data_IF_321380568875
#
_entry.id   IF_321380568875
#
_cell.length_a   1.000
_cell.length_b   1.000
_cell.length_c   1.000
_cell.angle_alpha   90.00
_cell.angle_beta   90.00
_cell.angle_gamma   90.00
#
_symmetry.space_group_name_H-M   'P 1'
#
loop_
_entity.id
_entity.type
_entity.pdbx_description
1 polymer ?
#
# COMPACT_ATOMS: atom_id res chain seq x y z
N UNK A 1 7.93 36.10 -2.25
CA UNK A 1 7.13 34.94 -2.36
C UNK A 1 8.06 34.31 -3.19
N UNK A 2 8.30 32.60 -2.41
CA UNK A 2 9.27 31.65 -3.40
C UNK A 2 8.18 31.14 -3.89
N UNK A 3 8.34 31.31 -5.53
CA UNK A 3 8.26 30.51 -6.43
C UNK A 3 7.94 28.76 -5.52
N UNK A 4 7.31 28.02 -5.30
CA UNK A 4 7.64 26.58 -5.10
C UNK A 4 7.52 26.07 -6.41
N UNK A 5 8.62 25.46 -6.70
CA UNK A 5 9.12 24.53 -7.95
C UNK A 5 7.86 24.13 -8.54
N UNK A 6 7.02 23.74 -9.24
CA UNK A 6 5.65 24.16 -10.31
C UNK A 6 6.82 22.45 -10.43
N UNK A 7 6.68 21.00 -10.13
CA UNK A 7 7.05 19.72 -10.36
C UNK A 7 6.60 18.87 -11.60
N UNK A 8 6.67 19.52 -12.76
CA UNK A 8 6.41 19.58 -13.74
C UNK A 8 4.69 18.54 -14.64
N UNK A 9 3.94 19.66 -13.54
CA UNK A 9 2.55 19.39 -14.10
C UNK A 9 1.86 19.55 -15.54
N UNK A 10 1.12 18.41 -15.51
CA UNK A 10 0.80 18.71 -17.11
C UNK A 10 -0.69 19.25 -17.25
N UNK A 11 -0.97 20.24 -17.94
CA UNK A 11 -2.28 20.85 -18.10
C UNK A 11 -2.81 20.28 -19.31
N UNK A 12 -4.15 20.17 -19.53
CA UNK A 12 -4.65 19.74 -20.76
C UNK A 12 -5.55 20.53 -21.07
N UNK A 13 -5.29 21.92 -22.49
CA UNK A 13 -6.95 22.51 -22.06
C UNK A 13 -7.47 22.27 -23.38
N UNK A 14 -8.88 22.17 -23.01
CA UNK A 14 -9.81 21.51 -24.51
C UNK A 14 -11.19 22.47 -24.65
N UNK A 15 -10.96 23.16 -25.83
CA UNK A 15 -12.16 24.05 -26.27
C UNK A 15 -12.23 24.38 -27.44
N UNK A 16 -13.49 25.47 -27.99
CA UNK A 16 -13.41 25.57 -29.28
C UNK A 16 -13.17 27.42 -29.09
N UNK A 17 -12.80 28.03 -28.27
CA UNK A 17 -12.41 29.32 -28.36
C UNK A 17 -11.04 29.00 -28.05
N UNK A 18 -10.19 29.40 -29.27
CA UNK A 18 -9.34 29.99 -29.08
C UNK A 18 -8.52 31.01 -28.18
N UNK A 19 -9.22 31.79 -27.97
CA UNK A 19 -8.70 33.32 -27.43
C UNK A 19 -8.74 32.57 -25.55
N UNK A 20 -9.56 31.53 -25.16
CA UNK A 20 -9.65 31.05 -23.53
C UNK A 20 -8.21 30.26 -23.69
N UNK A 21 -8.14 29.57 -24.62
CA UNK A 21 -6.94 28.39 -24.77
C UNK A 21 -5.50 29.68 -24.57
N UNK A 22 -5.67 30.52 -25.56
CA UNK A 22 -4.23 31.28 -25.15
C UNK A 22 -4.15 32.05 -24.08
N UNK A 23 -4.85 32.63 -23.37
CA UNK A 23 -5.16 33.21 -22.14
C UNK A 23 -4.53 32.77 -21.48
N UNK A 24 -4.94 31.26 -21.10
CA UNK A 24 -4.55 30.10 -20.07
C UNK A 24 -3.34 29.85 -20.68
N UNK A 25 -2.78 29.61 -21.66
CA UNK A 25 -1.55 29.23 -22.04
C UNK A 25 -0.54 30.03 -21.38
N UNK A 26 -1.23 31.59 -21.52
CA UNK A 26 0.14 32.31 -21.24
C UNK A 26 0.54 32.28 -19.19
N UNK A 27 -0.89 32.21 -18.55
CA UNK A 27 -1.15 31.57 -17.56
C UNK A 27 -0.04 30.76 -16.87
N UNK A 28 -0.62 29.61 -17.35
CA UNK A 28 0.22 28.27 -16.85
C UNK A 28 1.37 28.25 -17.17
N UNK A 29 1.68 28.57 -18.68
CA UNK A 29 3.37 28.94 -18.80
C UNK A 29 4.44 29.81 -17.75
N UNK A 30 3.54 30.54 -17.34
CA UNK A 30 3.83 31.98 -16.51
C UNK A 30 3.78 30.88 -14.73
N UNK A 31 3.50 30.31 -14.69
CA UNK A 31 3.24 29.52 -13.50
C UNK A 31 3.86 28.32 -13.14
N UNK A 32 4.87 27.82 -14.78
CA UNK A 32 5.69 26.62 -14.60
C UNK A 32 5.10 25.27 -14.58
N UNK A 33 3.47 25.65 -14.99
CA UNK A 33 3.20 24.15 -15.77
C UNK A 33 3.65 23.87 -17.52
N UNK A 34 3.44 22.49 -17.90
CA UNK A 34 3.33 22.12 -18.65
C UNK A 34 2.03 22.39 -19.83
N UNK A 35 1.96 23.11 -20.37
CA UNK A 35 0.66 23.17 -21.11
C UNK A 35 0.55 22.66 -22.47
N UNK A 36 -0.61 21.73 -22.53
CA UNK A 36 -1.00 21.45 -24.18
C UNK A 36 -2.67 22.10 -24.21
N UNK A 37 -2.94 22.47 -25.23
CA UNK A 37 -3.82 23.30 -25.69
C UNK A 37 -4.94 22.47 -27.03
N UNK A 38 -5.93 22.07 -26.93
CA UNK A 38 -6.50 20.91 -28.22
C UNK A 38 -7.76 21.62 -28.88
N UNK A 39 -8.24 21.87 -29.65
CA UNK A 39 -9.04 22.52 -30.11
C UNK A 39 -10.80 21.71 -30.32
N UNK A 40 -10.02 20.41 -30.47
CA UNK A 40 -10.51 18.76 -30.88
C UNK A 40 -10.68 17.98 -29.79
N UNK A 41 -12.06 17.66 -29.26
CA UNK A 41 -12.41 16.99 -28.36
C UNK A 41 -12.46 15.51 -28.35
N UNK A 42 -12.23 15.13 -29.86
CA UNK A 42 -11.56 13.31 -30.14
C UNK A 42 -10.54 13.17 -30.30
N UNK A 43 -9.67 14.36 -30.56
CA UNK A 43 -7.91 14.60 -30.42
C UNK A 43 -7.86 14.23 -29.17
N UNK A 44 -8.35 15.37 -28.27
CA UNK A 44 -8.19 15.33 -26.46
C UNK A 44 -8.27 14.23 -26.11
N UNK A 45 -9.43 13.60 -26.37
CA UNK A 45 -9.58 12.00 -25.44
C UNK A 45 -8.38 10.91 -25.92
N UNK A 46 -8.20 11.03 -27.60
CA UNK A 46 -6.96 10.09 -27.73
C UNK A 46 -5.79 10.45 -27.46
N UNK A 47 -5.14 11.84 -27.06
CA UNK A 47 -4.27 12.45 -26.27
C UNK A 47 -4.17 11.78 -24.68
N UNK A 48 -5.13 11.93 -24.45
CA UNK A 48 -5.21 11.44 -22.74
C UNK A 48 -5.11 9.54 -22.85
N UNK A 49 -5.48 9.31 -23.81
CA UNK A 49 -4.81 7.64 -24.02
C UNK A 49 -3.28 7.53 -24.11
N UNK A 50 -2.74 8.53 -24.92
CA UNK A 50 -1.49 8.47 -25.17
C UNK A 50 -0.54 9.00 -24.04
N UNK A 51 -0.68 10.31 -23.76
CA UNK A 51 -0.07 10.69 -22.92
C UNK A 51 -0.06 10.73 -21.35
N UNK A 52 -0.12 10.75 -20.83
CA UNK A 52 -0.26 11.02 -19.29
C UNK A 52 -0.54 12.85 -19.19
N UNK A 53 -1.35 13.28 -18.07
CA UNK A 53 -2.22 14.54 -18.02
C UNK A 53 -2.49 14.56 -16.45
N UNK A 54 -2.50 15.23 -15.80
CA UNK A 54 -2.41 15.97 -14.43
C UNK A 54 -3.64 16.27 -14.29
N UNK A 55 -3.94 17.65 -15.17
CA UNK A 55 -5.33 18.27 -14.99
C UNK A 55 -6.01 18.23 -16.18
N UNK A 56 -6.84 18.61 -16.55
CA UNK A 56 -7.40 18.59 -17.53
C UNK A 56 -8.41 19.78 -17.70
N UNK A 57 -8.87 21.21 -18.28
CA UNK A 57 -9.72 21.92 -18.26
C UNK A 57 -10.31 21.92 -19.81
N UNK A 58 -11.46 21.67 -19.85
CA UNK A 58 -12.48 21.15 -20.67
C UNK A 58 -13.48 22.28 -20.56
N UNK A 59 -13.71 22.53 -21.75
CA UNK A 59 -15.24 23.11 -22.39
C UNK A 59 -16.32 22.33 -22.46
N UNK A 60 -17.58 22.85 -21.66
CA UNK A 60 -18.57 21.69 -22.03
C UNK A 60 -19.44 22.45 -23.33
N UNK A 61 -19.16 23.56 -24.19
CA UNK A 61 -20.14 23.15 -25.32
C UNK A 61 -18.78 23.10 -26.48
N UNK A 62 -19.08 21.84 -26.89
CA UNK A 62 -18.00 21.89 -27.93
C UNK A 62 -18.60 21.17 -29.18
N UNK A 63 -18.21 21.42 -30.45
CA UNK A 63 -18.24 20.19 -31.78
C UNK A 63 -17.55 19.92 -32.05
N UNK A 64 -17.66 18.27 -32.72
CA UNK A 64 -18.76 17.69 -32.31
C UNK A 64 -19.31 16.84 -31.20
N UNK A 65 -18.66 17.35 -30.05
CA UNK A 65 -19.14 16.42 -28.96
C UNK A 65 -19.23 17.30 -27.74
N UNK A 66 -19.99 17.25 -27.25
CA UNK A 66 -19.73 18.06 -25.69
C UNK A 66 -18.96 17.36 -24.96
N UNK A 67 -18.64 18.44 -23.81
CA UNK A 67 -17.28 18.19 -22.69
C UNK A 67 -17.84 17.29 -21.87
N UNK A 68 -19.66 16.57 -21.58
CA UNK A 68 -19.62 16.03 -20.71
C UNK A 68 -19.58 14.07 -21.56
N UNK A 69 -19.95 13.99 -22.60
CA UNK A 69 -19.55 13.27 -23.43
C UNK A 69 -17.87 12.44 -23.36
N UNK A 70 -16.83 13.81 -23.63
CA UNK A 70 -15.59 13.55 -23.64
C UNK A 70 -15.19 13.10 -22.04
N UNK A 71 -15.85 13.48 -21.29
CA UNK A 71 -15.77 13.05 -19.74
C UNK A 71 -15.75 11.60 -19.43
N UNK A 72 -17.19 11.36 -20.16
CA UNK A 72 -17.55 10.08 -19.85
C UNK A 72 -16.85 8.93 -20.44
N UNK A 73 -16.27 8.82 -21.85
CA UNK A 73 -15.27 8.39 -22.72
C UNK A 73 -13.98 8.70 -21.73
N UNK A 74 -13.11 9.36 -21.26
CA UNK A 74 -11.97 9.47 -20.58
C UNK A 74 -12.28 8.36 -19.16
N UNK A 75 -13.44 8.53 -18.86
CA UNK A 75 -13.28 7.86 -17.36
C UNK A 75 -13.75 6.49 -17.33
N UNK A 76 -14.31 5.98 -18.57
CA UNK A 76 -13.82 4.33 -19.28
C UNK A 76 -12.74 4.23 -18.53
N UNK A 77 -11.03 4.72 -18.97
CA UNK A 77 -9.95 4.24 -18.65
C UNK A 77 -8.92 4.74 -17.82
N UNK A 78 -9.66 6.47 -17.29
CA UNK A 78 -8.79 7.63 -16.68
C UNK A 78 -9.58 7.67 -15.71
N UNK A 79 -9.77 6.97 -14.36
CA UNK A 79 -10.33 7.75 -13.36
C UNK A 79 -9.24 8.54 -12.14
N UNK A 80 -8.78 8.87 -12.51
CA UNK A 80 -7.43 9.95 -11.99
C UNK A 80 -7.26 11.45 -12.51
N UNK A 81 -7.86 11.51 -13.59
CA UNK A 81 -7.03 12.82 -14.14
C UNK A 81 -8.01 14.00 -13.44
N UNK A 82 -7.61 14.88 -13.09
CA UNK A 82 -8.37 16.02 -12.47
C UNK A 82 -8.88 16.53 -13.58
N UNK A 83 -10.22 16.89 -13.57
CA UNK A 83 -10.86 17.29 -14.81
C UNK A 83 -12.02 18.68 -14.38
N UNK A 84 -11.57 19.96 -14.53
CA UNK A 84 -12.59 21.21 -14.38
C UNK A 84 -13.06 21.34 -15.77
N UNK A 85 -14.59 21.44 -15.33
CA UNK A 85 -15.08 22.03 -16.72
C UNK A 85 -15.36 23.07 -16.80
N UNK A 86 -15.17 23.89 -17.89
CA UNK A 86 -15.84 25.38 -17.93
C UNK A 86 -17.61 25.66 -19.25
N UNK A 87 -18.07 26.47 -18.15
CA UNK A 87 -19.37 25.92 -18.86
C UNK A 87 -20.16 27.71 -18.85
N UNK A 88 -20.55 27.57 -20.02
CA UNK A 88 -20.77 29.77 -20.55
C UNK A 88 -22.71 29.81 -20.43
N UNK A 89 -23.47 28.34 -19.80
CA UNK A 89 -24.90 28.59 -19.41
C UNK A 89 -25.03 28.24 -18.72
N UNK A 90 -25.97 28.90 -18.22
CA UNK A 90 -26.73 29.07 -16.93
C UNK A 90 -27.63 27.79 -16.89
N UNK A 91 -27.74 27.02 -17.71
CA UNK A 91 -28.93 25.83 -17.73
C UNK A 91 -28.58 24.33 -18.04
N UNK A 92 -27.36 24.16 -17.43
CA UNK A 92 -27.11 22.67 -16.73
C UNK A 92 -27.55 22.27 -15.79
N UNK A 93 -28.10 21.31 -15.89
CA UNK A 93 -28.85 20.61 -14.22
C UNK A 93 -27.79 20.68 -13.57
N UNK A 94 -28.63 20.49 -12.12
CA UNK A 94 -27.56 21.38 -10.99
C UNK A 94 -26.65 20.41 -11.02
N UNK A 95 -25.95 21.38 -10.51
CA UNK A 95 -24.42 21.56 -10.69
C UNK A 95 -24.15 20.13 -9.91
N UNK A 96 -24.67 20.21 -9.03
CA UNK A 96 -23.94 19.01 -7.93
C UNK A 96 -24.40 17.57 -8.37
N UNK A 97 -24.96 17.42 -8.96
CA UNK A 97 -25.88 16.13 -9.81
C UNK A 97 -24.83 15.64 -11.07
N UNK A 98 -24.84 16.55 -11.59
CA UNK A 98 -23.33 16.71 -12.90
C UNK A 98 -22.03 16.54 -12.44
N UNK A 99 -21.26 16.92 -11.56
CA UNK A 99 -20.09 17.02 -10.75
C UNK A 99 -20.05 15.57 -10.36
N UNK A 100 -20.98 14.82 -9.73
CA UNK A 100 -21.18 13.08 -9.11
C UNK A 100 -21.00 12.62 -10.32
N UNK A 101 -22.28 12.70 -11.24
CA UNK A 101 -22.38 11.77 -12.46
C UNK A 101 -21.06 11.82 -13.06
N UNK A 102 -20.40 12.28 -13.60
CA UNK A 102 -19.06 12.92 -14.23
C UNK A 102 -18.12 12.94 -13.70
N UNK A 103 -18.23 12.23 -12.16
CA UNK A 103 -16.90 12.22 -11.71
C UNK A 103 -15.74 13.33 -11.84
N UNK A 104 -16.29 14.34 -11.46
CA UNK A 104 -15.54 15.75 -11.86
C UNK A 104 -15.09 16.37 -10.74
N UNK A 105 -13.53 17.15 -10.64
CA UNK A 105 -13.21 17.61 -9.45
C UNK A 105 -13.64 19.17 -9.65
N UNK A 106 -14.53 20.13 -10.66
CA UNK A 106 -15.04 21.20 -10.59
C UNK A 106 -15.47 21.66 -11.77
N UNK A 107 -15.92 22.68 -11.39
CA UNK A 107 -16.62 23.86 -12.59
C UNK A 107 -16.33 25.36 -12.11
N UNK A 108 -16.49 25.75 -13.96
CA UNK A 108 -16.09 27.45 -13.72
C UNK A 108 -17.10 28.10 -14.42
N UNK A 109 -18.19 28.67 -14.19
CA UNK A 109 -18.61 29.69 -15.00
C UNK A 109 -17.55 30.87 -15.81
N UNK A 110 -17.87 30.77 -17.41
CA UNK A 110 -16.86 31.45 -18.53
C UNK A 110 -16.97 32.68 -18.22
N UNK A 111 -18.53 33.42 -17.66
CA UNK A 111 -19.02 34.82 -17.05
C UNK A 111 -18.16 35.17 -16.14
N UNK A 112 -17.74 34.28 -14.85
CA UNK A 112 -16.66 34.02 -13.80
C UNK A 112 -15.85 34.99 -13.90
N UNK A 113 -15.19 35.98 -12.96
CA UNK A 113 -13.91 36.52 -13.40
C UNK A 113 -12.83 35.43 -13.45
N UNK A 114 -12.08 35.87 -14.51
CA UNK A 114 -11.04 34.54 -14.54
C UNK A 114 -10.10 34.88 -13.14
N UNK A 115 -10.10 35.27 -12.21
CA UNK A 115 -9.77 35.22 -11.20
C UNK A 115 -10.13 33.75 -10.43
N UNK A 116 -11.33 33.57 -10.97
CA UNK A 116 -11.59 32.25 -9.93
C UNK A 116 -11.54 31.28 -10.86
N UNK A 117 -11.04 31.03 -11.76
CA UNK A 117 -10.90 29.88 -12.98
C UNK A 117 -9.44 29.98 -12.23
N UNK A 118 -8.42 30.80 -11.97
CA UNK A 118 -6.94 30.84 -11.57
C UNK A 118 -6.91 29.95 -10.71
N UNK A 119 -7.95 30.58 -9.63
CA UNK A 119 -8.05 29.84 -7.89
C UNK A 119 -8.47 28.61 -8.43
N UNK A 120 -9.25 27.93 -8.68
CA UNK A 120 -9.63 26.28 -9.00
C UNK A 120 -8.79 25.63 -9.63
N UNK A 121 -7.87 26.58 -10.52
CA UNK A 121 -6.50 25.66 -11.18
C UNK A 121 -5.52 25.31 -10.16
N UNK A 122 -5.25 26.64 -9.10
CA UNK A 122 -4.04 26.28 -8.38
C UNK A 122 -4.35 25.55 -7.26
N UNK A 123 -5.95 25.57 -6.48
CA UNK A 123 -6.78 24.26 -5.71
C UNK A 123 -6.49 22.64 -6.42
N UNK A 124 -6.57 22.72 -7.42
CA UNK A 124 -6.44 21.59 -8.64
C UNK A 124 -5.23 21.07 -8.16
N UNK A 125 -4.59 21.76 -8.68
CA UNK A 125 -2.57 21.86 -8.66
C UNK A 125 -2.24 21.07 -7.34
N UNK A 126 -3.17 21.75 -5.89
CA UNK A 126 -2.72 21.65 -5.10
C UNK A 126 -3.42 20.04 -4.51
N UNK A 127 -4.55 19.97 -4.68
CA UNK A 127 -4.99 18.66 -4.53
C UNK A 127 -3.95 17.45 -5.49
N UNK A 128 -3.69 17.28 -6.74
CA UNK A 128 -2.72 16.40 -7.39
C UNK A 128 -1.52 16.48 -6.68
N UNK A 129 -1.15 17.49 -6.09
CA UNK A 129 0.20 17.03 -5.83
C UNK A 129 0.28 16.57 -3.98
N UNK A 130 -0.69 16.99 -3.74
CA UNK A 130 -1.27 16.32 -2.04
C UNK A 130 -1.72 14.43 -2.31
N UNK A 131 -2.23 14.20 -3.16
CA UNK A 131 -2.64 12.91 -4.03
C UNK A 131 -1.10 12.52 -4.37
N UNK A 132 -0.12 12.80 -5.17
CA UNK A 132 0.57 12.20 -5.69
C UNK A 132 1.57 12.06 -4.53
N UNK A 133 1.64 12.86 -3.60
CA UNK A 133 2.59 12.45 -2.27
C UNK A 133 2.14 11.60 -1.56
N UNK A 134 0.81 11.52 -1.33
CA UNK A 134 -0.07 10.52 -0.49
C UNK A 134 0.43 8.95 -1.25
N UNK A 135 -0.01 8.51 -2.56
CA UNK A 135 0.73 7.70 -3.78
C UNK A 135 2.01 7.16 -3.13
N UNK A 136 3.36 8.04 -3.31
CA UNK A 136 4.65 7.85 -2.95
C UNK A 136 4.87 7.37 -1.46
N UNK A 137 4.30 8.35 -0.62
CA UNK A 137 3.97 7.82 0.65
C UNK A 137 3.74 5.93 1.43
N UNK A 138 2.74 5.62 0.56
CA UNK A 138 1.78 4.00 0.69
C UNK A 138 2.94 3.32 -0.55
N UNK A 139 3.40 3.73 -0.96
CA UNK A 139 4.21 2.96 -1.74
C UNK A 139 5.91 2.81 -0.98
N UNK A 140 6.44 3.86 -0.45
CA UNK A 140 7.86 3.94 0.60
C UNK A 140 6.94 2.61 1.60
N UNK A 141 6.18 2.97 2.23
CA UNK A 141 5.42 2.17 3.13
C UNK A 141 5.38 0.88 3.31
N UNK A 142 4.60 0.50 1.96
CA UNK A 142 4.62 -0.78 1.83
C UNK A 142 5.83 -1.67 1.31
N UNK A 143 6.79 -1.22 0.86
CA UNK A 143 8.16 -1.38 0.92
C UNK A 143 8.94 -1.44 1.96
N UNK A 144 8.69 -0.87 3.21
CA UNK A 144 9.37 -0.73 4.52
C UNK A 144 8.64 -2.09 5.09
N UNK A 145 7.73 -1.96 4.79
CA UNK A 145 6.57 -3.33 5.67
C UNK A 145 7.53 -4.58 5.13
N UNK A 146 7.52 -4.80 4.13
CA UNK A 146 7.52 -5.82 3.29
C UNK A 146 9.13 -6.20 3.79
N UNK A 147 9.85 -4.90 3.54
CA UNK A 147 11.58 -5.44 4.27
C UNK A 147 11.57 -5.75 5.94
N UNK A 148 10.61 -5.07 6.71
CA UNK A 148 10.56 -5.56 7.74
C UNK A 148 10.19 -6.78 8.35
N UNK A 149 8.97 -7.66 6.82
CA UNK A 149 8.74 -8.88 7.57
C UNK A 149 9.96 -9.92 7.24
N UNK A 150 10.29 -9.31 5.84
CA UNK A 150 11.30 -10.11 5.53
C UNK A 150 12.73 -10.52 6.63
N UNK A 151 13.32 -9.27 7.23
CA UNK A 151 14.09 -9.32 8.17
C UNK A 151 13.44 -9.86 9.79
N UNK A 152 12.47 -9.59 9.84
CA UNK A 152 11.71 -10.41 10.97
C UNK A 152 11.85 -12.06 10.89
N UNK A 153 11.64 -12.43 9.44
CA UNK A 153 11.52 -13.91 9.10
C UNK A 153 13.27 -14.88 8.90
N UNK A 154 14.05 -13.68 8.91
CA UNK A 154 15.39 -13.80 8.42
C UNK A 154 16.03 -14.06 10.43
N UNK A 155 15.46 -13.38 10.72
CA UNK A 155 16.05 -13.36 12.20
C UNK A 155 15.54 -14.59 13.23
N UNK A 156 14.07 -15.31 12.89
CA UNK A 156 13.41 -15.95 13.48
C UNK A 156 14.56 -17.13 12.68
N UNK A 157 14.51 -17.24 11.65
CA UNK A 157 15.72 -18.29 11.24
C UNK A 157 16.83 -18.54 11.65
N UNK A 158 17.54 -17.31 11.75
CA UNK A 158 18.72 -17.28 12.48
C UNK A 158 18.52 -17.90 14.29
N UNK A 159 17.49 -17.14 14.95
CA UNK A 159 17.77 -18.21 15.96
C UNK A 159 17.35 -19.39 16.26
N UNK A 160 16.15 -20.10 15.07
CA UNK A 160 15.89 -21.17 14.78
C UNK A 160 17.41 -22.25 14.71
N UNK A 161 18.37 -21.46 14.16
CA UNK A 161 19.49 -22.36 13.83
C UNK A 161 20.73 -22.21 14.79
N UNK A 162 20.59 -21.64 15.77
CA UNK A 162 21.12 -20.81 16.79
C UNK A 162 20.59 -22.49 17.68
N UNK A 163 19.10 -22.27 18.01
CA UNK A 163 18.93 -23.72 18.61
C UNK A 163 19.22 -25.16 18.45
N UNK A 164 19.07 -25.37 17.33
CA UNK A 164 19.15 -26.22 16.39
C UNK A 164 21.14 -26.63 16.28
N UNK A 165 21.83 -26.06 16.65
CA UNK A 165 23.31 -25.93 16.98
C UNK A 165 23.70 -26.72 18.29
N UNK A 166 22.75 -26.39 19.07
CA UNK A 166 23.13 -26.93 20.23
C UNK A 166 22.19 -28.17 20.78
N UNK A 167 21.77 -28.92 19.74
CA UNK A 167 21.02 -30.06 19.32
C UNK A 167 20.82 -30.99 17.91
N UNK A 168 22.19 -31.55 17.79
CA UNK A 168 21.97 -32.18 16.38
C UNK A 168 21.38 -33.06 16.47
N UNK A 169 20.78 -33.55 17.25
CA UNK A 169 19.81 -34.92 16.87
C UNK A 169 18.01 -34.50 16.53
N UNK A 170 17.89 -33.01 16.52
CA UNK A 170 16.95 -32.06 16.43
C UNK A 170 16.78 -31.62 15.16
N UNK A 171 17.64 -31.21 14.27
CA UNK A 171 18.36 -31.10 12.71
C UNK A 171 16.90 -30.93 11.99
N UNK A 172 16.30 -30.39 11.53
CA UNK A 172 15.23 -30.47 10.46
C UNK A 172 14.04 -31.10 11.36
N UNK A 173 14.34 -31.14 12.89
CA UNK A 173 12.42 -32.01 13.52
C UNK A 173 12.23 -30.64 13.54
N UNK A 174 11.97 -29.09 14.13
CA UNK A 174 11.71 -28.49 14.06
C UNK A 174 10.90 -27.66 13.16
N UNK A 175 11.48 -28.05 11.54
CA UNK A 175 10.37 -27.72 10.45
C UNK A 175 9.39 -28.43 9.74
N UNK A 176 9.98 -29.62 10.36
CA UNK A 176 8.51 -30.78 10.05
C UNK A 176 7.61 -30.46 11.14
N UNK A 177 7.88 -30.16 12.35
CA UNK A 177 6.72 -29.87 13.24
C UNK A 177 5.75 -28.73 12.57
N UNK A 178 6.80 -27.93 12.17
CA UNK A 178 5.88 -26.76 11.81
C UNK A 178 4.98 -26.94 10.80
N UNK A 179 5.63 -27.20 9.58
CA UNK A 179 4.87 -28.09 8.16
C UNK A 179 3.50 -28.39 8.67
N UNK A 180 3.86 -30.12 9.73
CA UNK A 180 2.81 -30.70 9.59
C UNK A 180 1.84 -29.98 10.81
N UNK A 181 2.18 -29.34 11.41
CA UNK A 181 1.14 -28.12 12.88
C UNK A 181 0.42 -27.53 11.49
N UNK A 182 0.88 -26.57 10.55
CA UNK A 182 0.30 -26.11 10.26
C UNK A 182 -0.71 -26.54 9.29
N UNK A 183 -0.03 -27.82 8.58
CA UNK A 183 -0.96 -28.54 7.22
C UNK A 183 -2.51 -28.92 8.10
N UNK A 184 -1.92 -29.32 9.57
CA UNK A 184 -3.37 -29.67 9.76
C UNK A 184 -4.22 -28.94 10.52
N UNK A 185 -3.62 -27.35 11.21
CA UNK A 185 -4.89 -26.44 11.30
C UNK A 185 -5.12 -25.90 10.09
N UNK A 186 -4.44 -25.78 8.72
CA UNK A 186 -5.37 -26.12 7.44
C UNK A 186 -7.03 -26.61 7.04
N UNK A 187 -6.24 -27.87 7.74
CA UNK A 187 -7.53 -29.11 7.79
C UNK A 187 -8.98 -28.49 8.42
N UNK A 188 -8.18 -28.05 9.53
CA UNK A 188 -9.22 -27.66 10.67
C UNK A 188 -9.99 -26.55 10.24
N UNK A 189 -9.48 -25.76 9.27
CA UNK A 189 -10.06 -24.71 8.85
C UNK A 189 -9.80 -23.51 9.68
N UNK A 190 -8.27 -23.67 10.65
CA UNK A 190 -7.74 -22.49 11.62
C UNK A 190 -7.69 -21.05 10.40
N UNK A 191 -7.22 -20.03 11.19
CA UNK A 191 -7.31 -18.41 10.39
C UNK A 191 -5.47 -18.37 10.40
N UNK A 192 -5.53 -17.70 8.95
CA UNK A 192 -4.39 -17.63 8.50
C UNK A 192 -3.35 -16.90 9.84
N UNK A 193 -3.88 -16.54 10.83
CA UNK A 193 -3.48 -15.73 12.22
C UNK A 193 -2.81 -17.32 12.86
N UNK A 194 -4.01 -18.22 13.20
CA UNK A 194 -3.71 -19.18 14.17
C UNK A 194 -2.44 -20.21 13.13
N UNK A 195 -2.78 -20.19 11.98
CA UNK A 195 -1.78 -20.96 11.32
C UNK A 195 -0.31 -20.24 11.47
N UNK A 196 -0.33 -19.08 11.27
CA UNK A 196 1.19 -18.46 11.45
C UNK A 196 1.47 -18.81 12.98
N UNK A 197 0.74 -18.48 13.53
CA UNK A 197 0.74 -18.63 15.12
C UNK A 197 1.64 -20.50 15.46
N UNK A 198 1.09 -20.91 14.81
CA UNK A 198 1.12 -22.64 14.51
C UNK A 198 2.48 -23.27 14.19
N UNK A 199 2.93 -21.79 12.70
CA UNK A 199 3.94 -22.25 12.41
C UNK A 199 4.88 -21.92 12.93
N UNK A 200 5.44 -20.70 13.66
CA UNK A 200 6.47 -19.89 14.45
C UNK A 200 6.41 -21.24 15.89
N UNK A 201 5.47 -20.91 16.33
CA UNK A 201 5.12 -21.99 17.44
C UNK A 201 6.17 -23.39 17.26
N UNK A 202 5.92 -24.13 16.49
CA UNK A 202 6.44 -25.48 15.91
C UNK A 202 7.78 -25.15 15.52
N UNK A 203 8.70 -23.73 15.32
CA UNK A 203 9.94 -23.74 15.24
C UNK A 203 10.78 -23.39 16.67
N UNK A 204 9.90 -23.09 17.33
CA UNK A 204 10.49 -22.52 18.49
C UNK A 204 10.09 -23.50 19.75
N UNK A 205 9.30 -24.63 19.75
CA UNK A 205 8.64 -25.40 20.49
C UNK A 205 9.78 -25.73 21.58
N UNK A 206 11.09 -26.24 21.44
CA UNK A 206 12.60 -26.63 21.86
C UNK A 206 13.31 -25.76 22.46
N UNK A 207 13.38 -24.23 21.87
CA UNK A 207 14.12 -23.06 22.27
C UNK A 207 14.31 -23.48 23.49
N UNK A 208 13.85 -24.21 24.27
CA UNK A 208 14.11 -24.21 25.96
C UNK A 208 15.42 -25.07 25.90
N UNK A 209 16.00 -25.76 25.25
CA UNK A 209 16.76 -26.62 25.26
C UNK A 209 18.33 -26.33 25.42
N UNK A 210 18.06 -24.86 24.98
CA UNK A 210 19.51 -23.95 25.25
C UNK A 210 19.75 -23.88 26.29
N UNK A 211 18.99 -24.18 27.44
CA UNK A 211 19.25 -23.75 28.85
C UNK A 211 19.50 -25.48 29.65
N UNK A 212 19.80 -26.55 28.94
CA UNK A 212 20.37 -27.51 29.20
C UNK A 212 21.39 -28.01 29.10
N UNK A 213 21.88 -28.18 30.59
CA UNK A 213 23.53 -28.58 30.12
C UNK A 213 23.86 -29.84 28.98
N UNK A 214 25.03 -29.22 28.48
CA UNK A 214 25.70 -30.52 27.17
C UNK A 214 25.82 -31.84 27.60
N UNK A 215 26.07 -31.67 28.72
CA UNK A 215 26.46 -32.93 29.63
C UNK A 215 25.30 -33.75 29.80
N UNK A 216 24.23 -33.38 29.98
CA UNK A 216 22.75 -34.04 29.48
C UNK A 216 22.22 -33.81 28.48
N UNK A 217 22.20 -33.08 27.59
CA UNK A 217 21.40 -33.10 26.24
C UNK A 217 22.06 -34.24 25.09
N UNK A 218 23.45 -33.99 25.32
CA UNK A 218 24.56 -34.79 24.49
C UNK A 218 24.66 -36.14 25.15
N UNK A 219 24.47 -36.38 26.19
CA UNK A 219 24.45 -37.79 27.29
C UNK A 219 24.51 -39.21 26.09
N UNK A 220 25.67 -39.66 25.79
CA UNK A 220 25.32 -41.09 25.07
C UNK A 220 25.47 -41.99 26.41
N UNK A 221 23.70 -42.47 26.14
CA UNK A 221 23.23 -43.51 26.93
C UNK A 221 22.00 -43.12 27.68
N UNK A 222 21.20 -43.75 28.48
CA UNK A 222 20.25 -43.67 29.34
C UNK A 222 20.47 -42.40 30.53
N UNK A 223 19.50 -41.40 30.28
CA UNK A 223 19.16 -40.65 31.32
C UNK A 223 18.64 -41.14 32.93
N UNK A 224 19.45 -40.76 34.11
CA UNK A 224 18.90 -40.85 35.28
C UNK A 224 17.67 -39.94 35.18
N UNK A 225 16.90 -40.08 36.37
CA UNK A 225 15.79 -39.82 36.78
C UNK A 225 16.03 -37.93 36.73
N UNK A 226 16.68 -37.89 37.42
CA UNK A 226 17.17 -36.26 37.50
C UNK A 226 17.76 -35.92 36.56
N UNK A 227 18.70 -36.12 35.78
CA UNK A 227 18.57 -35.80 34.20
C UNK A 227 17.60 -35.57 33.78
N UNK A 228 16.88 -36.64 33.45
CA UNK A 228 15.35 -36.47 32.34
C UNK A 228 14.42 -35.58 33.03
N UNK A 229 14.76 -35.56 34.86
CA UNK A 229 13.70 -34.28 35.18
C UNK A 229 14.37 -32.79 34.49
N UNK A 230 15.50 -32.61 34.17
CA UNK A 230 15.86 -31.57 34.36
C UNK A 230 15.50 -31.01 32.63
N UNK A 231 15.58 -32.47 31.50
CA UNK A 231 15.59 -32.36 30.23
C UNK A 231 13.78 -31.57 29.95
N UNK A 232 12.90 -32.15 30.72
CA UNK A 232 11.34 -32.09 30.96
C UNK A 232 11.29 -30.20 31.68
N UNK A 233 12.39 -29.87 32.05
CA UNK A 233 12.32 -27.96 31.89
C UNK A 233 12.33 -27.24 30.96
N UNK A 234 12.64 -28.42 29.66
CA UNK A 234 12.98 -26.90 28.48
C UNK A 234 11.64 -26.23 28.68
N UNK A 235 10.19 -26.80 28.83
CA UNK A 235 9.75 -25.74 27.68
C UNK A 235 8.94 -24.64 28.78
N UNK A 236 9.20 -25.11 30.20
CA UNK A 236 9.49 -24.04 30.95
C UNK A 236 10.97 -22.66 30.56
N UNK A 237 11.87 -23.19 30.39
CA UNK A 237 13.25 -22.25 30.38
C UNK A 237 12.46 -21.55 28.55
N UNK A 238 11.90 -22.16 27.67
CA UNK A 238 11.79 -21.86 26.33
C UNK A 238 10.39 -20.30 26.64
N UNK A 239 9.57 -20.62 27.87
CA UNK A 239 8.49 -19.83 27.75
C UNK A 239 9.24 -18.75 28.53
N UNK A 240 10.15 -18.69 29.22
CA UNK A 240 10.71 -17.65 30.26
C UNK A 240 11.49 -16.76 28.78
N UNK A 241 12.32 -17.54 28.26
CA UNK A 241 13.07 -16.99 27.27
C UNK A 241 12.41 -15.97 26.12
N UNK A 242 11.02 -16.75 25.45
CA UNK A 242 10.93 -15.83 24.58
C UNK A 242 9.02 -14.53 25.20
N UNK A 243 9.29 -14.77 26.76
CA UNK A 243 8.68 -13.90 27.55
C UNK A 243 9.41 -12.52 27.59
N UNK A 244 10.68 -12.40 27.23
CA UNK A 244 11.07 -11.20 27.27
C UNK A 244 11.02 -10.34 25.74
N UNK A 245 10.07 -10.94 24.83
CA UNK A 245 9.82 -10.35 23.17
C UNK A 245 8.49 -10.48 23.57
N UNK A 246 7.57 -9.41 23.41
CA UNK A 246 6.16 -8.91 22.95
C UNK A 246 5.50 -9.70 21.69
N UNK A 247 6.40 -10.19 20.78
CA UNK A 247 6.67 -10.57 19.12
C UNK A 247 6.44 -12.30 19.18
N UNK A 248 6.60 -13.06 20.55
CA UNK A 248 6.56 -14.51 20.64
C UNK A 248 5.46 -14.77 21.58
N UNK A 249 4.49 -13.78 22.65
CA UNK A 249 3.41 -14.01 23.52
C UNK A 249 2.09 -14.96 22.72
N UNK A 250 2.09 -14.94 21.55
CA UNK A 250 0.66 -15.97 21.33
C UNK A 250 1.62 -17.26 20.62
N UNK A 251 2.67 -17.71 20.86
CA UNK A 251 3.23 -18.84 20.65
C UNK A 251 3.80 -19.17 22.05
N UNK A 252 3.71 -18.69 23.30
CA UNK A 252 4.26 -18.68 24.57
C UNK A 252 2.99 -20.89 24.88
N UNK A 253 1.81 -20.62 24.85
CA UNK A 253 1.13 -21.55 25.12
C UNK A 253 1.60 -22.68 24.70
N UNK A 254 2.08 -22.82 23.18
CA UNK A 254 2.08 -23.64 22.28
C UNK A 254 3.80 -24.31 22.69
N UNK A 255 4.59 -23.65 23.16
CA UNK A 255 5.92 -23.99 23.53
C UNK A 255 5.49 -24.56 24.87
N UNK A 256 4.65 -23.54 25.91
CA UNK A 256 4.48 -24.33 27.15
C UNK A 256 4.01 -25.71 27.54
N UNK A 257 2.56 -26.28 26.29
CA UNK A 257 1.90 -27.37 26.26
C UNK A 257 2.75 -28.32 25.53
N UNK A 258 3.89 -28.09 24.77
CA UNK A 258 3.71 -28.97 23.45
C UNK A 258 4.24 -30.62 24.06
N UNK A 259 4.05 -30.67 25.09
CA UNK A 259 4.18 -32.07 25.88
C UNK A 259 3.07 -33.02 26.32
N UNK A 260 1.81 -31.46 26.30
CA UNK A 260 0.67 -31.87 26.88
C UNK A 260 -0.02 -32.83 25.93
N UNK A 261 -1.29 -33.76 26.49
CA UNK A 261 -2.06 -34.90 25.18
C UNK A 261 -3.26 -33.87 25.87
#
# INVERSE_FOLDING_TARGET
MQAQASNGIKVLVVGDEIGIIDSLSIFLKKSGYIFTGITDPIEAIQRVKEEHFDLMILDFIMTPIHGDQVVEEIRKFNKELYILLLTGHKDLPPLLETIKRLDIQGYCEKSDRFDQLLLLIESGVKAINQMNMIKSINEELKEASQKLEQAYMESIETLRYTVEAKDPYTRGHSDRVSEFSVLIGKYLGLSDEDLHTLKIGGLFHDIGKIGIPDSILLKPGKLTPDEYSEIKNHPSIGVHILSNAAIFRDIIPIVKHHHER
#
